data_IF_035153186428
#
_entry.id   IF_035153186428
#
_cell.length_a   1.000
_cell.length_b   1.000
_cell.length_c   1.000
_cell.angle_alpha   90.00
_cell.angle_beta   90.00
_cell.angle_gamma   90.00
#
_symmetry.space_group_name_H-M   'P 1'
#
loop_
_entity.id
_entity.type
_entity.pdbx_description
1 polymer ?
#
# COMPACT_ATOMS: atom_id res chain seq x y z
N UNK A 1 16.73 12.48 -30.08
CA UNK A 1 17.57 11.83 -29.13
C UNK A 1 16.60 11.03 -27.85
N UNK A 2 15.91 9.88 -28.28
CA UNK A 2 15.17 9.02 -27.09
C UNK A 2 16.26 8.49 -26.29
N UNK A 3 16.66 8.31 -25.49
CA UNK A 3 17.00 6.83 -24.10
C UNK A 3 15.89 6.67 -23.72
N UNK A 4 15.26 5.16 -24.52
CA UNK A 4 14.94 4.35 -23.80
C UNK A 4 15.72 3.65 -23.27
N UNK A 5 15.50 3.31 -22.19
CA UNK A 5 16.19 2.00 -21.12
C UNK A 5 16.13 1.09 -21.88
N UNK A 6 17.73 0.62 -22.39
CA UNK A 6 18.16 -0.57 -23.12
C UNK A 6 18.40 -1.76 -22.19
N UNK A 7 17.18 -2.20 -22.12
CA UNK A 7 17.09 -3.55 -21.69
C UNK A 7 18.32 -4.07 -22.44
N UNK A 8 19.53 -4.76 -22.71
CA UNK A 8 20.21 -5.33 -23.57
C UNK A 8 19.95 -6.60 -23.17
N UNK A 9 18.93 -7.07 -23.65
CA UNK A 9 18.80 -9.01 -23.37
C UNK A 9 19.72 -9.82 -24.24
N UNK A 10 20.85 -9.82 -24.25
CA UNK A 10 21.93 -10.60 -24.79
C UNK A 10 21.77 -12.08 -23.96
N UNK A 11 20.80 -13.10 -24.40
CA UNK A 11 20.98 -14.60 -24.89
C UNK A 11 22.08 -15.02 -25.27
N UNK A 12 23.58 -15.25 -24.46
CA UNK A 12 24.00 -15.68 -25.23
C UNK A 12 24.51 -17.03 -24.74
N UNK A 13 24.23 -18.33 -25.51
CA UNK A 13 24.27 -19.50 -25.50
C UNK A 13 25.76 -19.62 -26.17
N UNK A 14 27.19 -19.49 -24.92
CA UNK A 14 28.63 -19.65 -24.85
C UNK A 14 28.59 -20.92 -24.90
N UNK A 15 29.12 -22.07 -25.80
CA UNK A 15 30.05 -22.72 -25.52
C UNK A 15 30.97 -22.55 -24.89
N UNK A 16 31.20 -22.62 -23.65
CA UNK A 16 32.27 -22.18 -23.10
C UNK A 16 33.02 -24.19 -22.41
N UNK A 17 34.23 -24.13 -22.78
CA UNK A 17 34.55 -25.18 -22.39
C UNK A 17 35.48 -24.78 -21.05
N UNK A 18 34.98 -25.75 -20.59
CA UNK A 18 35.82 -25.84 -18.42
C UNK A 18 36.36 -24.88 -18.21
N UNK A 19 35.85 -23.70 -17.19
CA UNK A 19 36.48 -23.19 -16.03
C UNK A 19 35.80 -23.83 -15.41
N UNK A 20 36.22 -24.47 -14.33
CA UNK A 20 35.53 -24.88 -13.02
C UNK A 20 35.74 -23.92 -11.96
N UNK A 21 35.42 -22.75 -11.73
CA UNK A 21 35.29 -22.09 -10.38
C UNK A 21 34.04 -22.42 -9.67
N UNK A 22 34.62 -23.80 -8.96
CA UNK A 22 33.18 -24.07 -7.75
C UNK A 22 32.95 -23.11 -6.82
N UNK A 23 32.11 -22.01 -7.84
CA UNK A 23 30.93 -21.69 -7.09
C UNK A 23 30.04 -22.32 -6.67
N UNK A 24 29.87 -22.67 -5.23
CA UNK A 24 29.46 -23.52 -4.27
C UNK A 24 27.92 -22.73 -4.50
N UNK A 25 26.91 -24.25 -4.62
CA UNK A 25 25.57 -23.75 -4.62
C UNK A 25 25.33 -22.54 -3.29
N UNK A 26 24.40 -21.74 -3.64
CA UNK A 26 23.18 -21.15 -2.27
C UNK A 26 22.61 -21.96 -2.12
N UNK A 27 22.02 -23.05 -2.59
CA UNK A 27 21.04 -23.80 -2.18
C UNK A 27 20.47 -24.64 -3.50
N UNK A 28 19.65 -25.12 -3.11
CA UNK A 28 19.23 -26.64 -4.03
C UNK A 28 17.42 -26.45 -3.67
N UNK A 29 16.65 -26.23 -4.43
CA UNK A 29 15.01 -26.37 -4.64
C UNK A 29 14.38 -27.49 -5.89
N UNK A 30 13.17 -28.02 -5.53
CA UNK A 30 12.75 -28.40 -6.48
C UNK A 30 10.80 -27.99 -6.74
N UNK A 31 11.03 -26.38 -5.75
CA UNK A 31 9.63 -25.78 -5.57
C UNK A 31 9.91 -24.55 -6.56
N UNK A 32 9.08 -24.36 -7.45
CA UNK A 32 9.42 -23.09 -8.16
C UNK A 32 9.32 -21.62 -7.46
N UNK A 33 7.95 -21.57 -6.47
CA UNK A 33 7.89 -20.93 -4.87
C UNK A 33 8.76 -20.32 -4.32
N UNK A 34 9.57 -21.86 -3.74
CA UNK A 34 11.35 -21.55 -3.10
C UNK A 34 11.96 -21.24 -4.03
N UNK A 35 12.16 -21.26 -5.13
CA UNK A 35 12.88 -20.88 -6.29
C UNK A 35 13.13 -19.54 -6.61
N UNK A 36 12.05 -18.71 -6.38
CA UNK A 36 11.58 -17.36 -6.46
C UNK A 36 11.58 -16.84 -5.47
N UNK A 37 11.68 -17.22 -3.95
CA UNK A 37 12.15 -16.84 -2.46
C UNK A 37 13.08 -16.86 -2.32
N UNK A 38 14.36 -17.96 -2.66
CA UNK A 38 15.13 -17.60 -2.61
C UNK A 38 16.09 -16.47 -3.38
N UNK A 39 15.62 -16.30 -4.93
CA UNK A 39 16.06 -14.89 -5.41
C UNK A 39 15.69 -14.31 -5.55
N UNK A 40 14.37 -13.85 -4.78
CA UNK A 40 14.83 -12.23 -4.51
C UNK A 40 14.63 -11.74 -2.60
N UNK A 41 15.02 -12.71 -1.99
CA UNK A 41 15.54 -12.72 -0.92
C UNK A 41 17.44 -12.42 -1.10
N UNK A 42 17.88 -12.98 -1.90
CA UNK A 42 18.85 -12.49 -2.72
C UNK A 42 19.10 -10.93 -2.73
N UNK A 43 18.38 -10.82 -3.86
CA UNK A 43 18.25 -9.12 -4.54
C UNK A 43 17.68 -8.49 -3.14
N UNK A 44 16.91 -8.63 -2.13
CA UNK A 44 16.74 -7.34 -1.53
C UNK A 44 17.65 -8.06 -0.06
N UNK A 45 18.77 -8.71 -0.34
CA UNK A 45 19.89 -8.88 0.44
C UNK A 45 21.05 -8.14 -0.08
N UNK A 46 20.67 -7.08 -1.44
CA UNK A 46 21.75 -6.50 -1.88
C UNK A 46 23.06 -7.65 -2.58
N UNK A 47 22.61 -9.03 -2.76
CA UNK A 47 23.99 -9.42 -3.53
C UNK A 47 23.86 -9.50 -4.74
N UNK A 48 25.33 -9.58 -5.31
CA UNK A 48 25.20 -9.23 -6.81
C UNK A 48 25.42 -10.68 -7.57
N UNK A 49 25.29 -11.85 -7.20
CA UNK A 49 25.42 -13.14 -7.65
C UNK A 49 24.36 -14.25 -6.32
N UNK A 50 23.64 -15.02 -7.24
CA UNK A 50 23.37 -16.19 -7.16
C UNK A 50 23.28 -17.46 -7.58
N UNK A 51 23.87 -18.38 -6.96
CA UNK A 51 23.55 -19.93 -7.79
C UNK A 51 22.71 -21.10 -7.35
N UNK A 52 21.56 -21.46 -7.57
CA UNK A 52 20.66 -22.10 -6.97
C UNK A 52 20.68 -23.67 -7.73
N UNK A 53 21.12 -24.73 -7.27
CA UNK A 53 20.55 -25.78 -8.15
C UNK A 53 19.10 -26.21 -8.05
N UNK A 54 18.16 -25.88 -8.83
CA UNK A 54 16.56 -26.15 -9.22
C UNK A 54 16.25 -27.83 -9.77
N UNK A 55 15.55 -28.67 -9.55
CA UNK A 55 15.52 -30.34 -9.35
C UNK A 55 14.14 -30.79 -10.00
N UNK A 56 13.26 -29.30 -10.00
CA UNK A 56 11.96 -28.93 -10.36
C UNK A 56 11.68 -29.62 -11.98
N UNK A 57 10.46 -29.73 -11.91
CA UNK A 57 9.92 -29.32 -13.34
C UNK A 57 10.28 -28.27 -14.03
N UNK A 58 10.90 -28.16 -15.11
CA UNK A 58 11.46 -26.69 -15.95
C UNK A 58 10.39 -25.76 -17.05
N UNK A 59 9.18 -26.64 -17.19
CA UNK A 59 8.55 -26.36 -18.55
C UNK A 59 8.11 -25.10 -18.90
N UNK A 60 7.72 -24.21 -17.19
CA UNK A 60 7.79 -23.09 -17.20
C UNK A 60 8.85 -21.86 -16.29
N UNK A 61 10.15 -23.04 -16.28
CA UNK A 61 11.19 -22.10 -15.68
C UNK A 61 11.36 -20.65 -16.54
N UNK A 62 11.77 -20.62 -17.70
CA UNK A 62 12.20 -19.42 -18.20
C UNK A 62 11.02 -18.05 -17.90
N UNK A 63 9.73 -18.30 -17.79
CA UNK A 63 8.44 -17.41 -17.78
C UNK A 63 8.99 -17.08 -16.12
N UNK A 64 9.15 -17.73 -15.13
CA UNK A 64 9.00 -17.42 -13.73
C UNK A 64 10.34 -16.82 -13.58
N UNK A 65 11.98 -16.97 -13.90
CA UNK A 65 12.61 -16.20 -14.19
C UNK A 65 12.73 -14.55 -14.59
N UNK A 66 11.78 -14.46 -15.88
CA UNK A 66 11.42 -13.39 -16.84
C UNK A 66 10.53 -12.25 -15.55
N UNK A 67 9.81 -12.97 -15.18
CA UNK A 67 8.86 -12.36 -14.08
C UNK A 67 9.38 -11.36 -12.88
N UNK A 68 10.15 -12.95 -12.11
CA UNK A 68 10.72 -12.25 -10.68
C UNK A 68 10.87 -10.96 -10.37
N UNK A 69 11.14 -10.19 -11.05
CA UNK A 69 11.34 -8.43 -11.21
C UNK A 69 9.76 -7.84 -10.84
N UNK A 70 8.82 -8.74 -11.79
CA UNK A 70 7.60 -7.87 -11.41
C UNK A 70 6.93 -7.95 -9.94
N UNK A 71 7.51 -8.71 -9.45
CA UNK A 71 6.95 -9.46 -8.29
C UNK A 71 7.05 -8.32 -6.62
N UNK A 72 8.32 -7.24 -7.45
CA UNK A 72 8.55 -6.80 -6.21
C UNK A 72 8.87 -5.27 -6.89
N UNK A 73 8.07 -4.49 -6.62
CA UNK A 73 7.53 -3.36 -7.25
C UNK A 73 9.05 -2.10 -6.77
N UNK A 74 9.83 -2.43 -5.58
CA UNK A 74 10.18 -1.45 -5.30
C UNK A 74 11.70 -2.02 -6.07
N UNK A 75 12.06 -3.24 -6.32
CA UNK A 75 13.34 -3.75 -6.18
C UNK A 75 13.80 -3.91 -7.91
N UNK A 76 12.01 -3.52 -8.33
CA UNK A 76 12.15 -3.14 -10.12
C UNK A 76 12.57 -1.85 -10.13
N UNK A 77 12.82 -0.77 -9.80
CA UNK A 77 12.80 0.43 -9.69
C UNK A 77 14.47 0.37 -8.87
N UNK A 78 15.22 -0.42 -8.00
CA UNK A 78 16.72 -0.14 -7.79
C UNK A 78 17.25 -1.04 -7.98
N UNK A 79 17.16 -2.02 -9.74
CA UNK A 79 17.89 -2.54 -9.95
C UNK A 79 18.51 -2.33 -11.23
N UNK A 80 19.77 -2.15 -11.54
CA UNK A 80 20.26 -1.61 -13.08
C UNK A 80 20.01 -2.26 -13.66
N UNK A 81 20.77 -3.44 -13.52
CA UNK A 81 20.24 -4.58 -14.58
C UNK A 81 20.05 -6.28 -13.46
N UNK A 82 19.50 -6.80 -14.20
CA UNK A 82 19.14 -8.68 -13.53
C UNK A 82 19.76 -9.18 -15.32
N UNK A 83 20.65 -10.23 -15.08
CA UNK A 83 20.91 -11.64 -15.57
C UNK A 83 20.70 -12.67 -15.36
N UNK A 84 20.39 -13.54 -15.87
CA UNK A 84 20.24 -14.91 -15.52
C UNK A 84 20.69 -16.07 -16.67
N UNK A 85 21.43 -17.02 -16.21
CA UNK A 85 21.45 -17.94 -17.17
C UNK A 85 20.88 -19.33 -16.44
N UNK A 86 21.04 -20.59 -16.70
CA UNK A 86 20.68 -22.02 -16.59
C UNK A 86 21.29 -22.94 -17.52
N UNK A 87 22.54 -24.18 -16.53
CA UNK A 87 23.12 -25.23 -17.43
C UNK A 87 22.46 -26.46 -16.64
N UNK A 88 22.61 -27.35 -17.83
CA UNK A 88 22.94 -28.62 -17.18
C UNK A 88 21.23 -29.56 -17.39
N UNK A 89 20.62 -30.54 -16.88
CA UNK A 89 19.61 -31.32 -17.63
C UNK A 89 18.51 -31.44 -16.76
N UNK A 90 17.27 -31.94 -17.70
CA UNK A 90 15.62 -32.02 -16.69
C UNK A 90 15.79 -32.66 -15.42
N UNK A 91 15.34 -32.08 -14.66
CA UNK A 91 15.30 -32.91 -12.89
C UNK A 91 16.70 -31.82 -12.22
N UNK A 92 17.92 -31.56 -13.24
CA UNK A 92 19.41 -30.87 -12.38
C UNK A 92 19.98 -29.49 -13.32
N UNK A 93 18.81 -28.43 -13.08
CA UNK A 93 19.35 -27.47 -13.55
C UNK A 93 20.38 -26.46 -12.73
N UNK A 94 21.43 -25.95 -13.12
CA UNK A 94 21.65 -25.17 -12.04
C UNK A 94 21.85 -23.86 -12.79
N UNK A 95 20.69 -22.86 -12.15
CA UNK A 95 20.42 -21.25 -12.10
C UNK A 95 21.71 -20.35 -11.92
N UNK A 96 21.74 -19.29 -12.25
CA UNK A 96 22.98 -17.86 -11.84
C UNK A 96 21.98 -17.07 -12.29
N UNK A 97 21.85 -16.21 -11.19
CA UNK A 97 21.14 -14.81 -11.31
C UNK A 97 22.69 -14.24 -11.07
N UNK A 98 22.98 -12.91 -11.95
CA UNK A 98 23.54 -11.72 -11.86
C UNK A 98 22.87 -10.25 -11.93
N UNK A 99 23.15 -9.74 -10.65
CA UNK A 99 22.78 -8.00 -10.98
C UNK A 99 23.48 -7.05 -10.31
N UNK A 100 23.29 -5.90 -10.77
CA UNK A 100 23.85 -4.76 -10.15
C UNK A 100 22.97 -3.25 -9.61
N UNK A 101 22.72 -3.75 -8.15
CA UNK A 101 21.64 -2.81 -7.57
C UNK A 101 22.40 -1.06 -7.49
N UNK A 102 21.39 -0.75 -7.03
CA UNK A 102 21.25 1.27 -7.22
C UNK A 102 22.04 1.59 -6.14
N UNK A 103 22.00 1.01 -5.04
CA UNK A 103 22.20 0.83 -3.48
C UNK A 103 22.76 -0.38 -3.16
N UNK A 104 23.72 -0.07 -2.27
CA UNK A 104 24.36 -1.13 -1.69
C UNK A 104 23.85 -1.69 -0.72
N UNK A 105 24.17 -2.89 0.13
CA UNK A 105 23.32 -3.18 1.53
C UNK A 105 23.00 -2.02 2.69
N UNK A 106 24.45 -1.54 3.38
CA UNK A 106 24.80 -0.36 3.90
C UNK A 106 24.04 1.12 4.03
N UNK A 107 23.65 1.46 2.40
CA UNK A 107 23.22 2.19 2.18
C UNK A 107 21.51 2.34 2.53
N UNK A 108 21.09 0.49 2.04
CA UNK A 108 19.70 0.59 2.43
C UNK A 108 19.51 0.36 3.93
N UNK A 109 20.37 0.05 4.94
CA UNK A 109 20.19 -0.09 5.92
C UNK A 109 20.17 1.45 6.63
N UNK A 110 21.21 2.26 6.16
CA UNK A 110 20.90 3.71 6.66
C UNK A 110 19.66 3.87 6.62
N UNK A 111 19.31 4.36 4.99
CA UNK A 111 17.86 4.58 5.20
C UNK A 111 16.77 3.85 5.62
N UNK A 112 16.89 2.76 5.37
CA UNK A 112 15.94 2.34 7.14
C UNK A 112 15.74 2.39 8.06
N UNK A 113 16.72 2.67 8.85
CA UNK A 113 17.27 3.71 9.92
C UNK A 113 16.53 5.04 10.18
N UNK A 114 16.86 6.16 9.03
CA UNK A 114 16.69 7.20 8.91
C UNK A 114 15.17 7.49 8.66
N UNK A 115 14.84 6.61 8.21
CA UNK A 115 12.90 6.69 7.66
C UNK A 115 12.34 6.15 9.53
N UNK A 116 12.70 5.39 10.02
CA UNK A 116 12.48 4.93 11.30
C UNK A 116 12.90 6.36 12.36
N UNK A 117 13.67 7.05 12.03
CA UNK A 117 13.83 7.80 13.04
C UNK A 117 12.81 8.87 12.82
N UNK A 118 12.75 9.48 11.53
CA UNK A 118 12.14 10.16 10.79
C UNK A 118 10.50 10.14 11.07
N UNK A 119 10.22 9.25 10.79
CA UNK A 119 8.65 8.58 11.06
C UNK A 119 8.27 8.42 12.65
N UNK A 120 9.03 8.17 13.56
CA UNK A 120 8.84 8.04 15.33
C UNK A 120 8.76 9.76 15.46
N UNK A 121 9.06 10.95 14.32
CA UNK A 121 8.82 12.46 15.30
C UNK A 121 7.91 12.49 14.40
N UNK A 122 7.30 12.08 13.06
CA UNK A 122 5.79 13.22 12.08
C UNK A 122 5.01 12.09 12.64
N UNK A 123 4.79 11.03 12.85
CA UNK A 123 3.53 10.13 13.06
C UNK A 123 3.59 9.76 14.42
N UNK A 124 2.28 10.25 15.09
CA UNK A 124 1.48 9.68 16.19
C UNK A 124 0.77 8.42 16.29
N UNK A 125 0.45 7.82 16.84
CA UNK A 125 -0.29 6.50 17.22
C UNK A 125 -2.03 6.77 16.05
N UNK A 126 -2.57 7.69 16.24
CA UNK A 126 -3.78 8.54 16.74
C UNK A 126 -3.93 9.16 15.23
N UNK A 127 -3.00 9.17 14.10
CA UNK A 127 -3.11 10.04 13.46
C UNK A 127 -3.63 8.83 12.48
N UNK A 128 -4.84 9.41 11.57
CA UNK A 128 -5.42 8.57 10.24
C UNK A 128 -4.35 8.39 9.28
N UNK A 129 -5.14 8.06 8.60
CA UNK A 129 -4.47 7.11 6.67
C UNK A 129 -3.97 8.56 6.27
N UNK A 130 -4.75 9.20 6.26
CA UNK A 130 -5.10 10.80 5.34
C UNK A 130 -3.65 11.80 6.08
N UNK A 131 -3.71 11.64 7.30
CA UNK A 131 -2.79 12.53 7.79
C UNK A 131 -1.38 11.65 7.82
N UNK A 132 -1.05 11.03 8.07
CA UNK A 132 0.12 9.90 7.44
C UNK A 132 0.45 10.22 6.52
N UNK A 133 -0.25 10.04 4.69
CA UNK A 133 0.41 10.54 3.76
C UNK A 133 0.69 11.61 3.62
N UNK A 134 -0.40 12.81 4.74
CA UNK A 134 -0.13 14.09 4.70
C UNK A 134 1.47 14.37 5.19
N UNK A 135 1.70 13.58 6.27
CA UNK A 135 2.88 14.04 6.98
C UNK A 135 3.98 13.22 6.40
N UNK A 136 4.20 12.29 5.50
CA UNK A 136 5.24 11.81 4.67
C UNK A 136 5.33 12.88 3.86
N UNK A 137 4.54 13.31 2.86
CA UNK A 137 4.49 13.99 1.61
C UNK A 137 4.96 15.61 1.79
N UNK A 138 4.60 16.22 3.30
CA UNK A 138 5.41 17.15 3.74
C UNK A 138 6.85 17.63 3.74
N UNK A 139 6.87 15.94 4.70
CA UNK A 139 8.52 15.88 5.30
C UNK A 139 9.20 15.97 4.08
N UNK A 140 8.67 15.37 2.96
CA UNK A 140 9.49 15.14 1.78
C UNK A 140 10.15 16.49 1.11
N UNK A 141 8.56 17.32 0.99
CA UNK A 141 9.14 18.36 0.04
C UNK A 141 9.54 19.55 1.07
N UNK A 142 9.78 19.44 2.10
CA UNK A 142 10.28 20.08 2.98
C UNK A 142 11.99 19.82 3.50
N UNK A 143 12.30 18.47 3.27
CA UNK A 143 13.43 18.48 3.71
C UNK A 143 14.51 17.75 2.10
N UNK A 144 13.79 17.84 0.94
CA UNK A 144 14.11 17.41 -0.34
C UNK A 144 14.27 18.66 -1.24
N UNK A 145 15.74 18.66 -1.84
CA UNK A 145 15.56 19.82 -2.68
C UNK A 145 15.94 19.11 -4.28
N UNK A 146 15.46 19.42 -5.54
CA UNK A 146 15.58 18.47 -6.84
C UNK A 146 16.23 19.21 -7.04
N UNK A 147 17.52 17.41 -7.68
CA UNK A 147 18.59 17.62 -8.31
C UNK A 147 18.62 17.84 -9.64
N UNK A 148 18.62 19.09 -10.41
CA UNK A 148 19.00 19.61 -11.71
C UNK A 148 20.23 19.21 -12.12
N UNK A 149 21.22 18.48 -11.30
CA UNK A 149 22.19 18.38 -12.08
C UNK A 149 21.61 17.04 -12.65
N UNK A 150 21.16 15.82 -12.29
CA UNK A 150 20.69 15.00 -13.22
C UNK A 150 21.43 13.91 -12.33
N UNK A 151 22.37 14.15 -11.11
CA UNK A 151 23.17 12.73 -10.76
C UNK A 151 22.61 12.27 -9.82
N UNK A 152 21.85 12.54 -8.31
CA UNK A 152 21.46 11.53 -7.41
C UNK A 152 19.70 11.81 -8.00
N UNK A 153 19.86 10.39 -7.60
CA UNK A 153 18.56 9.58 -8.10
C UNK A 153 17.67 7.92 -7.02
N UNK A 154 18.28 8.36 -5.82
CA UNK A 154 17.56 7.59 -4.66
C UNK A 154 17.49 8.29 -3.67
N UNK A 155 16.56 7.22 -2.99
CA UNK A 155 15.79 8.08 -1.82
C UNK A 155 17.21 8.01 -0.30
N UNK A 156 17.58 6.94 -0.57
CA UNK A 156 19.23 7.42 -0.26
C UNK A 156 19.84 9.01 -0.11
N UNK A 157 20.21 9.75 -1.66
CA UNK A 157 20.63 10.87 -1.55
C UNK A 157 19.64 11.92 -1.00
N UNK A 158 18.30 11.39 -1.18
CA UNK A 158 17.86 12.33 -0.28
C UNK A 158 18.09 12.33 1.74
N UNK A 159 17.92 11.53 2.00
CA UNK A 159 18.28 10.53 3.39
C UNK A 159 19.87 11.26 4.01
N UNK A 160 20.58 11.49 2.68
CA UNK A 160 22.03 11.63 3.16
C UNK A 160 22.28 12.97 2.95
N UNK A 161 22.14 13.70 1.84
CA UNK A 161 22.69 14.66 1.26
C UNK A 161 21.60 15.69 1.28
N UNK A 162 20.14 15.22 1.02
CA UNK A 162 18.88 16.38 0.62
C UNK A 162 18.33 16.49 -0.32
N UNK A 163 18.90 15.85 -1.15
CA UNK A 163 19.05 16.29 -2.81
C UNK A 163 18.86 14.62 -3.68
N UNK A 164 17.90 14.76 -4.72
CA UNK A 164 17.50 13.63 -5.99
C UNK A 164 16.72 14.04 -6.80
N UNK A 165 16.88 13.95 -8.58
CA UNK A 165 15.78 13.35 -9.16
C UNK A 165 14.42 12.50 -8.41
N UNK A 166 13.38 13.02 -9.47
CA UNK A 166 11.88 12.29 -9.10
C UNK A 166 12.09 10.96 -9.00
N UNK A 167 13.36 10.18 -9.22
CA UNK A 167 13.40 8.56 -8.48
C UNK A 167 13.64 8.49 -7.20
N UNK A 168 14.05 9.28 -6.79
CA UNK A 168 14.45 9.42 -5.51
C UNK A 168 13.34 10.02 -4.73
N UNK A 169 12.38 10.85 -5.18
CA UNK A 169 11.32 11.44 -3.80
C UNK A 169 10.18 10.37 -4.47
N UNK A 170 9.82 9.54 -5.40
CA UNK A 170 9.03 8.52 -5.53
C UNK A 170 9.37 7.39 -4.79
N UNK A 171 10.81 7.01 -4.59
CA UNK A 171 10.93 5.54 -3.52
C UNK A 171 11.02 6.16 -2.01
N UNK A 172 11.22 7.28 -1.92
CA UNK A 172 11.41 7.52 -0.20
C UNK A 172 9.65 7.68 -0.06
N UNK A 173 9.24 8.03 -0.66
CA UNK A 173 7.79 8.18 -0.28
C UNK A 173 7.52 6.92 -0.47
N UNK A 174 7.48 5.75 -1.23
CA UNK A 174 6.91 4.51 -1.38
C UNK A 174 7.54 4.18 -0.27
N UNK A 175 8.52 3.83 0.60
CA UNK A 175 9.34 3.63 1.41
C UNK A 175 9.02 3.96 2.86
N UNK A 176 8.50 5.26 3.06
CA UNK A 176 7.75 6.03 4.30
C UNK A 176 6.42 5.25 4.32
N UNK A 177 5.54 5.26 3.18
CA UNK A 177 4.47 4.68 2.97
C UNK A 177 4.48 3.78 3.36
N UNK A 178 4.67 2.29 3.09
CA UNK A 178 5.05 1.51 3.42
C UNK A 178 5.40 0.72 4.89
N UNK A 179 6.32 1.39 5.59
CA UNK A 179 6.41 0.91 6.05
C UNK A 179 5.20 2.22 7.85
N UNK A 180 4.84 2.57 7.55
CA UNK A 180 3.34 2.50 7.82
C UNK A 180 2.35 1.96 7.56
N UNK A 181 2.26 0.80 6.76
CA UNK A 181 1.25 -0.22 6.21
C UNK A 181 0.24 1.01 5.59
N UNK A 182 0.96 1.81 4.78
CA UNK A 182 0.13 2.71 3.83
C UNK A 182 0.19 1.86 2.10
N UNK A 183 -0.57 1.77 1.78
CA UNK A 183 -0.06 0.72 0.34
C UNK A 183 0.21 1.88 -0.64
N UNK A 184 1.28 1.49 -1.00
CA UNK A 184 2.01 2.97 -2.00
C UNK A 184 2.51 2.23 -3.47
N UNK A 185 1.67 2.59 -4.37
CA UNK A 185 2.52 2.49 -5.87
C UNK A 185 3.68 2.65 -6.42
N UNK A 186 4.36 2.63 -7.29
CA UNK A 186 5.34 3.45 -8.10
C UNK A 186 4.99 3.29 -9.50
N UNK A 187 4.35 4.61 -9.93
CA UNK A 187 3.80 4.96 -11.79
C UNK A 187 5.02 5.88 -12.09
N UNK A 188 4.70 5.20 -13.41
CA UNK A 188 5.75 5.36 -14.51
C UNK A 188 5.12 6.45 -15.48
N UNK A 189 5.34 7.63 -15.85
CA UNK A 189 4.76 8.11 -17.11
C UNK A 189 5.69 9.36 -17.68
N UNK A 190 5.39 10.06 -18.55
CA UNK A 190 5.65 11.34 -19.10
C UNK A 190 5.44 12.23 -18.03
N UNK A 191 6.64 13.55 -18.24
CA UNK A 191 6.31 14.95 -18.03
C UNK A 191 6.60 16.15 -18.87
N UNK A 192 6.83 15.60 -20.45
CA UNK A 192 7.89 15.61 -21.64
C UNK A 192 9.16 15.50 -21.30
N UNK A 193 9.50 14.17 -20.42
CA UNK A 193 10.78 13.89 -19.79
C UNK A 193 10.15 12.59 -18.94
N UNK A 194 10.79 11.29 -19.16
CA UNK A 194 10.70 10.35 -18.01
C UNK A 194 10.53 10.75 -16.54
N UNK A 195 9.40 9.73 -16.19
CA UNK A 195 8.84 10.85 -14.98
C UNK A 195 8.37 9.73 -14.17
N UNK A 196 8.60 9.60 -12.75
CA UNK A 196 8.14 8.79 -11.81
C UNK A 196 7.37 9.60 -10.32
N UNK A 197 6.25 9.22 -9.85
CA UNK A 197 5.86 8.98 -8.86
C UNK A 197 4.79 8.68 -7.89
N UNK A 198 3.84 8.63 -7.12
CA UNK A 198 3.41 7.80 -6.19
C UNK A 198 1.44 7.61 -6.65
N UNK A 199 0.93 6.32 -6.26
CA UNK A 199 -0.12 6.27 -6.07
C UNK A 199 -0.21 5.78 -4.47
N UNK A 200 -1.47 6.70 -3.90
CA UNK A 200 -1.38 5.70 -2.63
C UNK A 200 -3.00 5.55 -2.17
N UNK A 201 -3.45 4.29 -1.22
CA UNK A 201 -4.66 3.77 -1.21
C UNK A 201 -4.94 4.62 0.05
N UNK A 202 -6.27 5.07 0.08
CA UNK A 202 -6.65 5.34 1.57
C UNK A 202 -8.32 5.63 1.25
N UNK A 203 -9.16 5.20 2.79
CA UNK A 203 -10.53 5.02 2.79
C UNK A 203 -11.18 4.10 1.54
N UNK A 204 -10.51 3.60 0.60
CA UNK A 204 -11.61 2.40 -0.14
C UNK A 204 -10.99 3.02 -1.77
N UNK A 205 -10.32 3.97 -1.59
CA UNK A 205 -9.76 4.83 -3.39
C UNK A 205 -8.22 5.07 -3.22
N UNK A 206 -7.77 4.76 -4.70
CA UNK A 206 -6.21 5.41 -4.87
C UNK A 206 -6.64 6.79 -5.14
N UNK A 207 -5.46 7.56 -4.91
CA UNK A 207 -5.10 8.62 -5.00
C UNK A 207 -3.72 8.98 -5.91
N UNK A 208 -3.22 9.99 -6.63
CA UNK A 208 -1.40 10.02 -7.32
C UNK A 208 -1.39 11.13 -5.79
N UNK A 209 -0.28 10.90 -5.98
CA UNK A 209 1.00 11.75 -5.31
C UNK A 209 1.94 12.10 -5.32
N UNK A 210 2.25 13.12 -6.14
CA UNK A 210 3.84 13.38 -7.06
C UNK A 210 4.68 14.77 -5.74
N UNK A 211 5.21 14.17 -5.15
CA UNK A 211 5.89 15.16 -4.19
C UNK A 211 6.84 16.13 -4.77
N UNK A 212 7.01 15.28 -6.24
CA UNK A 212 8.62 16.39 -7.02
C UNK A 212 7.92 17.44 -7.12
N UNK A 213 6.57 17.23 -8.12
CA UNK A 213 5.88 18.37 -8.51
C UNK A 213 5.62 19.39 -7.30
N UNK A 214 5.09 18.75 -6.35
CA UNK A 214 4.75 19.68 -5.12
C UNK A 214 6.09 20.50 -4.22
N UNK A 215 7.70 19.70 -4.74
CA UNK A 215 9.02 20.69 -4.48
C UNK A 215 8.82 21.56 -5.50
N UNK A 216 8.61 23.11 -4.89
CA UNK A 216 9.22 24.15 -5.41
C UNK A 216 10.46 24.37 -6.62
N UNK A 217 10.72 25.23 -7.92
CA UNK A 217 11.75 24.98 -8.36
C UNK A 217 11.82 26.79 -8.87
N UNK A 218 12.96 27.32 -8.51
CA UNK A 218 14.20 27.00 -7.65
C UNK A 218 13.98 26.90 -6.23
N UNK A 219 14.08 25.93 -5.23
CA UNK A 219 13.73 25.58 -4.08
C UNK A 219 13.84 26.69 -2.97
N UNK A 220 12.57 26.97 -2.50
CA UNK A 220 12.77 28.02 -1.23
C UNK A 220 12.63 27.36 -0.08
N UNK A 221 13.34 27.18 0.95
CA UNK A 221 13.20 26.53 2.08
C UNK A 221 11.94 26.99 2.83
N UNK A 222 11.21 26.14 3.60
CA UNK A 222 9.94 26.02 4.33
C UNK A 222 8.65 26.38 3.20
N UNK A 223 8.88 26.00 1.87
CA UNK A 223 7.28 26.25 0.82
C UNK A 223 6.90 24.94 0.84
N UNK A 224 5.68 24.84 0.76
CA UNK A 224 5.34 23.80 1.12
C UNK A 224 4.11 23.93 -0.31
N UNK A 225 3.89 22.85 -1.05
CA UNK A 225 3.01 23.49 -2.14
C UNK A 225 2.19 21.69 -2.04
N UNK A 226 0.77 21.69 -2.68
CA UNK A 226 -0.03 20.17 -2.24
C UNK A 226 -0.75 20.18 -4.16
N UNK A 227 -0.62 21.07 -4.97
CA UNK A 227 -0.90 20.99 -6.26
C UNK A 227 -1.12 19.78 -6.97
N UNK A 228 -0.01 18.85 -7.03
CA UNK A 228 0.10 16.89 -7.14
C UNK A 228 -0.40 16.37 -6.14
N UNK A 229 -1.01 16.93 -5.04
CA UNK A 229 -1.44 15.69 -3.86
C UNK A 229 -2.76 15.68 -4.16
N UNK A 230 -2.95 13.64 -3.90
CA UNK A 230 -3.82 13.26 -3.80
C UNK A 230 -5.30 13.83 -5.05
N UNK A 231 -4.41 13.45 -6.39
CA UNK A 231 -5.03 13.80 -7.68
C UNK A 231 -5.63 12.80 -7.91
N UNK A 232 -7.31 12.80 -8.73
CA UNK A 232 -7.72 11.57 -9.56
C UNK A 232 -6.71 10.82 -11.26
N UNK A 233 -7.35 10.28 -11.79
CA UNK A 233 -6.26 9.92 -12.74
C UNK A 233 -6.73 11.20 -13.70
N UNK A 234 -8.13 11.97 -13.90
CA UNK A 234 -8.38 13.23 -14.87
C UNK A 234 -7.56 14.13 -14.35
N UNK A 235 -7.61 14.37 -13.07
CA UNK A 235 -6.75 15.69 -12.48
C UNK A 235 -5.13 15.09 -12.90
N UNK A 236 -4.69 14.63 -12.59
CA UNK A 236 -2.75 13.88 -12.92
C UNK A 236 -2.59 14.00 -14.20
N UNK A 237 -3.28 13.81 -15.45
CA UNK A 237 -3.67 13.21 -16.13
C UNK A 237 -3.43 15.05 -17.47
N UNK A 238 -3.75 15.93 -16.81
CA UNK A 238 -3.60 17.87 -17.05
C UNK A 238 -2.40 17.96 -17.27
N UNK A 239 -1.05 17.33 -16.50
CA UNK A 239 -0.06 17.58 -16.34
C UNK A 239 0.88 16.62 -16.92
N UNK A 240 0.51 14.84 -16.31
CA UNK A 240 1.27 14.15 -16.46
C UNK A 240 0.63 12.92 -17.80
N UNK A 241 1.57 12.11 -18.58
CA UNK A 241 1.06 10.89 -19.04
C UNK A 241 1.41 9.40 -18.63
N UNK A 242 0.67 8.75 -18.13
CA UNK A 242 0.62 7.26 -17.32
C UNK A 242 1.01 6.13 -18.36
N UNK A 243 2.14 5.64 -17.99
CA UNK A 243 2.63 4.67 -18.84
C UNK A 243 2.14 3.54 -18.21
N UNK A 244 2.34 3.47 -16.30
CA UNK A 244 2.27 1.97 -15.39
C UNK A 244 0.52 1.52 -15.74
N UNK A 245 0.90 0.43 -16.89
CA UNK A 245 -0.22 -0.92 -17.09
C UNK A 245 -0.65 -1.58 -15.89
N UNK A 246 -1.64 -1.94 -16.07
CA UNK A 246 -2.75 -2.66 -14.53
C UNK A 246 -2.66 -1.73 -13.43
N UNK A 247 -2.40 -0.33 -13.45
CA UNK A 247 -2.42 0.11 -12.24
C UNK A 247 -4.07 0.44 -11.55
N UNK A 248 -3.76 0.39 -10.17
CA UNK A 248 -5.34 1.06 -9.46
C UNK A 248 -5.87 1.77 -10.47
N UNK A 249 -7.38 2.15 -10.81
CA UNK A 249 -7.68 3.44 -11.26
C UNK A 249 -8.27 4.34 -10.01
N UNK A 250 -8.03 5.70 -10.35
CA UNK A 250 -8.12 6.84 -9.57
C UNK A 250 -9.56 7.63 -9.99
N UNK A 251 -10.30 7.57 -9.66
CA UNK A 251 -11.83 8.27 -10.32
C UNK A 251 -12.65 8.94 -9.50
N UNK A 252 -12.57 9.01 -8.22
CA UNK A 252 -13.27 9.55 -6.93
C UNK A 252 -12.36 10.53 -6.72
N UNK A 253 -13.00 12.13 -6.88
CA UNK A 253 -12.57 13.03 -6.65
C UNK A 253 -11.68 13.42 -5.00
N UNK A 254 -10.98 13.37 -4.34
CA UNK A 254 -10.73 13.39 -2.91
C UNK A 254 -11.72 14.42 -2.44
N UNK A 255 -11.88 15.85 -2.63
CA UNK A 255 -12.70 16.90 -2.46
C UNK A 255 -14.08 15.88 -2.05
N UNK A 256 -14.04 15.67 -2.64
CA UNK A 256 -15.92 14.49 -2.69
C UNK A 256 -15.87 13.46 -1.48
N UNK A 257 -14.58 12.81 -1.29
CA UNK A 257 -14.79 12.23 -0.19
C UNK A 257 -14.28 12.48 0.94
N UNK A 258 -13.69 13.76 1.27
CA UNK A 258 -13.72 14.48 2.29
C UNK A 258 -14.34 14.98 2.90
N UNK A 259 -15.49 15.68 1.92
CA UNK A 259 -16.61 16.17 2.62
C UNK A 259 -17.72 14.98 2.60
N UNK A 260 -17.87 13.78 2.43
CA UNK A 260 -18.60 12.39 2.63
C UNK A 260 -17.89 12.11 3.93
N UNK A 261 -16.38 12.02 3.63
CA UNK A 261 -16.04 11.90 5.67
C UNK A 261 -16.60 12.60 6.65
N UNK A 262 -16.04 13.70 6.01
CA UNK A 262 -16.91 14.77 7.55
C UNK A 262 -18.47 14.73 7.36
N UNK A 263 -19.27 14.94 6.48
CA UNK A 263 -20.84 14.48 6.95
C UNK A 263 -20.93 13.58 8.10
N UNK A 264 -20.28 12.21 7.70
CA UNK A 264 -20.46 11.13 7.94
C UNK A 264 -20.42 11.05 9.54
N UNK A 265 -18.99 11.81 9.89
CA UNK A 265 -17.99 12.00 10.99
C UNK A 265 -17.89 13.14 12.19
N UNK A 266 -18.34 13.72 11.10
CA UNK A 266 -18.22 15.60 12.13
C UNK A 266 -16.95 15.82 12.23
N UNK A 267 -16.04 15.11 11.88
CA UNK A 267 -14.31 15.44 12.52
C UNK A 267 -13.91 16.26 11.72
N UNK A 268 -13.43 17.38 12.57
CA UNK A 268 -12.75 18.87 12.15
C UNK A 268 -11.23 18.66 11.46
N UNK A 269 -10.84 17.11 11.15
CA UNK A 269 -9.62 16.71 10.63
C UNK A 269 -10.27 17.16 8.67
N UNK A 270 -11.23 16.53 9.00
CA UNK A 270 -11.80 16.59 7.14
C UNK A 270 -12.11 17.99 6.63
N UNK A 271 -12.79 18.69 7.38
CA UNK A 271 -12.72 20.51 7.54
C UNK A 271 -11.27 21.15 6.91
N UNK A 272 -10.16 20.69 8.05
CA UNK A 272 -8.77 20.92 7.96
C UNK A 272 -7.67 20.83 6.52
N UNK A 273 -8.34 19.23 6.01
CA UNK A 273 -7.55 18.85 4.97
C UNK A 273 -8.12 19.55 3.58
N UNK A 274 -9.72 19.86 4.00
CA UNK A 274 -10.61 20.87 2.58
C UNK A 274 -10.02 21.70 2.70
N UNK A 275 -10.10 22.71 3.86
CA UNK A 275 -9.39 24.54 3.91
C UNK A 275 -7.83 24.35 3.60
N UNK A 276 -6.99 23.54 3.85
CA UNK A 276 -5.66 23.23 3.39
C UNK A 276 -5.53 22.76 1.91
N UNK A 277 -6.28 22.33 1.56
CA UNK A 277 -6.12 21.80 0.06
C UNK A 277 -6.94 22.45 -0.86
N UNK A 278 -7.16 24.20 0.11
CA UNK A 278 -8.23 24.89 -1.10
C UNK A 278 -9.35 24.10 -2.00
N UNK A 279 -9.97 23.10 -0.96
CA UNK A 279 -10.64 22.35 -1.80
C UNK A 279 -12.28 23.37 -1.27
N UNK A 280 -13.04 22.67 -1.97
CA UNK A 280 -14.90 23.45 -2.10
C UNK A 280 -15.59 22.44 -0.97
N UNK A 281 -16.32 23.74 0.35
CA UNK A 281 -17.25 22.53 0.51
C UNK A 281 -18.83 22.27 -0.42
N UNK A 282 -18.91 21.11 0.24
CA UNK A 282 -20.00 20.69 -0.66
C UNK A 282 -21.49 20.77 0.03
N UNK A 283 -22.27 21.29 -0.66
CA UNK A 283 -23.77 20.96 0.32
C UNK A 283 -24.22 19.85 0.21
N UNK A 284 -25.04 19.61 1.43
CA UNK A 284 -25.87 17.82 1.67
C UNK A 284 -26.53 16.80 0.43
N UNK A 285 -27.50 18.41 0.11
CA UNK A 285 -28.34 17.68 -1.74
C UNK A 285 -27.53 17.25 -2.43
N UNK A 286 -26.46 17.56 -2.42
CA UNK A 286 -25.13 17.49 -3.37
C UNK A 286 -24.21 16.23 -3.17
N UNK A 287 -24.23 15.68 -1.89
CA UNK A 287 -23.05 14.82 -1.46
C UNK A 287 -24.18 13.89 -1.59
N UNK A 288 -26.01 13.74 -1.33
CA UNK A 288 -26.86 12.63 -0.94
C UNK A 288 -26.90 12.36 -2.40
N UNK A 289 -26.94 13.11 -3.60
CA UNK A 289 -27.21 13.07 -4.64
C UNK A 289 -25.94 12.42 -5.48
N UNK A 290 -24.83 11.93 -4.83
CA UNK A 290 -23.64 11.35 -5.55
C UNK A 290 -22.82 10.25 -4.34
N UNK A 291 -22.77 8.92 -5.39
CA UNK A 291 -22.78 7.97 -4.89
C UNK A 291 -20.71 7.61 -5.24
N UNK A 292 -20.38 7.50 -4.41
CA UNK A 292 -18.65 7.34 -4.96
C UNK A 292 -17.99 5.82 -4.98
N UNK A 293 -19.18 4.97 -3.93
CA UNK A 293 -19.16 3.01 -4.18
C UNK A 293 -20.13 2.41 -4.93
N UNK A 294 -19.58 1.05 -5.27
CA UNK A 294 -20.16 0.29 -5.92
C UNK A 294 -20.14 -1.27 -4.85
N UNK A 295 -21.18 -1.57 -5.31
CA UNK A 295 -20.83 -3.10 -4.23
C UNK A 295 -20.35 -3.87 -5.00
N UNK A 296 -19.52 -4.96 -4.22
CA UNK A 296 -18.28 -5.63 -4.54
C UNK A 296 -19.10 -7.38 -5.23
N UNK A 297 -18.52 -7.77 -6.29
CA UNK A 297 -19.47 -9.14 -6.53
C UNK A 297 -18.91 -10.37 -5.81
N UNK A 298 -19.69 -10.79 -5.60
CA UNK A 298 -19.50 -12.56 -5.06
C UNK A 298 -18.78 -12.54 -3.51
N UNK A 299 -19.14 -11.30 -2.84
CA UNK A 299 -19.27 -11.06 -1.35
C UNK A 299 -20.11 -10.49 -0.18
N UNK A 300 -19.98 -10.27 0.66
CA UNK A 300 -20.96 -10.27 1.24
C UNK A 300 -20.14 -8.38 1.68
N UNK A 301 -21.48 -7.47 1.43
CA UNK A 301 -21.16 -5.84 1.50
C UNK A 301 -21.77 -5.13 2.94
N UNK A 302 -21.40 -3.79 3.07
CA UNK A 302 -21.52 -3.49 4.40
C UNK A 302 -21.96 -2.31 3.74
N UNK A 303 -23.10 -1.29 3.81
CA UNK A 303 -23.11 0.09 3.46
C UNK A 303 -23.62 0.96 4.20
N UNK A 304 -23.45 2.59 4.79
CA UNK A 304 -23.13 2.88 5.34
C UNK A 304 -23.64 4.37 4.87
N UNK A 305 -24.90 4.53 5.04
CA UNK A 305 -25.17 5.83 4.52
C UNK A 305 -25.51 5.48 2.99
N UNK A 306 -26.08 4.65 2.54
CA UNK A 306 -25.76 4.41 0.84
C UNK A 306 -24.51 4.35 0.26
N UNK A 307 -23.71 3.91 1.23
CA UNK A 307 -22.22 4.08 0.46
C UNK A 307 -21.92 2.51 0.72
N UNK A 308 -21.05 1.64 0.57
CA UNK A 308 -20.35 0.74 0.61
C UNK A 308 -19.23 0.80 0.74
N UNK A 309 -18.89 0.14 1.66
CA UNK A 309 -17.27 -0.13 2.47
C UNK A 309 -16.54 -0.57 1.31
N UNK A 310 -15.68 -0.27 0.94
CA UNK A 310 -14.73 -1.38 0.16
C UNK A 310 -13.55 -1.92 0.77
N UNK A 311 -14.23 -2.90 0.78
CA UNK A 311 -13.20 -4.39 1.25
C UNK A 311 -12.37 -4.99 0.08
N UNK A 312 -11.33 -5.25 0.47
CA UNK A 312 -10.09 -6.03 -0.50
C UNK A 312 -9.54 -7.25 0.26
N UNK A 313 -8.65 -7.90 -0.64
CA UNK A 313 -7.85 -8.94 -0.12
C UNK A 313 -6.78 -8.53 1.20
N UNK A 314 -6.56 -7.02 1.65
CA UNK A 314 -5.41 -6.90 2.85
C UNK A 314 -6.41 -6.27 3.90
N UNK A 315 -7.47 -6.05 3.84
CA UNK A 315 -8.37 -6.11 4.64
C UNK A 315 -9.11 -7.17 5.20
N UNK A 316 -9.33 -7.65 3.99
CA UNK A 316 -10.62 -9.03 4.20
C UNK A 316 -11.87 -8.60 3.39
N UNK A 317 -12.63 -10.02 3.57
CA UNK A 317 -13.65 -9.66 2.81
C UNK A 317 -15.04 -10.05 4.34
N UNK A 318 -16.11 -9.79 4.20
CA UNK A 318 -17.29 -10.18 5.05
C UNK A 318 -17.49 -11.19 4.37
N UNK A 319 -18.30 -12.31 5.40
CA UNK A 319 -18.63 -13.24 4.99
C UNK A 319 -19.58 -13.63 6.30
N UNK A 320 -20.33 -14.84 5.72
CA UNK A 320 -21.82 -15.35 7.08
C UNK A 320 -20.89 -16.86 7.51
N UNK A 321 -20.89 -16.59 8.65
CA UNK A 321 -20.30 -17.64 9.67
C UNK A 321 -21.52 -18.93 10.09
N UNK A 322 -20.80 -19.99 10.52
CA UNK A 322 -21.94 -20.65 10.80
C UNK A 322 -23.02 -20.61 11.76
N UNK A 323 -23.07 -19.87 12.51
CA UNK A 323 -24.15 -19.44 12.91
C UNK A 323 -25.21 -18.48 12.21
N UNK A 324 -24.89 -18.14 10.93
CA UNK A 324 -25.74 -17.40 10.01
C UNK A 324 -25.95 -15.75 10.98
N UNK A 325 -24.21 -15.31 11.12
CA UNK A 325 -24.00 -14.25 11.57
C UNK A 325 -22.81 -13.10 10.50
N UNK A 326 -23.06 -12.32 10.02
CA UNK A 326 -21.94 -11.41 8.97
C UNK A 326 -21.23 -10.89 10.26
N UNK A 327 -19.70 -11.18 9.51
CA UNK A 327 -18.66 -11.31 10.13
C UNK A 327 -17.82 -10.00 9.64
N UNK A 328 -17.69 -9.28 10.05
CA UNK A 328 -16.72 -8.33 9.50
C UNK A 328 -15.12 -8.20 9.77
N UNK A 329 -14.21 -7.51 8.85
CA UNK A 329 -12.81 -7.25 8.91
C UNK A 329 -12.81 -5.73 10.08
N UNK A 330 -12.80 -5.63 11.22
CA UNK A 330 -12.64 -5.11 12.49
C UNK A 330 -12.61 -3.59 12.42
N UNK A 331 -11.36 -3.53 11.88
CA UNK A 331 -10.59 -2.44 11.73
C UNK A 331 -10.93 -1.05 10.85
N UNK A 332 -11.01 -2.36 9.47
CA UNK A 332 -11.55 -1.00 8.06
C UNK A 332 -13.21 -0.65 8.23
N UNK A 333 -13.71 -1.75 9.07
CA UNK A 333 -15.24 -1.13 9.52
C UNK A 333 -15.77 0.02 10.35
N UNK A 334 -15.29 -0.56 11.21
CA UNK A 334 -15.00 0.50 12.49
C UNK A 334 -14.33 1.63 12.20
N UNK A 335 -12.61 2.30 11.65
CA UNK A 335 -12.69 3.23 11.07
C UNK A 335 -13.39 3.92 10.03
N UNK A 336 -14.47 3.17 9.29
CA UNK A 336 -15.40 4.02 8.12
C UNK A 336 -16.44 4.54 8.87
N UNK A 337 -16.74 3.94 10.25
CA UNK A 337 -17.96 4.76 11.15
C UNK A 337 -17.23 5.49 12.37
N UNK A 338 -16.11 6.00 11.89
CA UNK A 338 -15.16 7.38 12.58
C UNK A 338 -14.79 6.87 13.89
N UNK A 339 -14.79 4.97 14.16
CA UNK A 339 -14.48 4.82 15.51
C UNK A 339 -12.86 5.01 15.60
N UNK A 340 -11.93 5.15 16.49
CA UNK A 340 -11.13 5.30 17.22
C UNK A 340 -11.00 3.30 17.32
N UNK A 341 -9.81 2.73 16.64
CA UNK A 341 -9.95 1.38 17.56
C UNK A 341 -8.53 0.68 17.78
N UNK A 342 -8.39 -0.14 19.37
CA UNK A 342 -7.35 -0.64 19.43
C UNK A 342 -6.95 -2.25 19.98
N UNK A 343 -6.32 -2.55 19.87
CA UNK A 343 -5.96 -3.78 20.65
C UNK A 343 -5.12 -3.99 21.79
N UNK A 344 -6.07 -4.89 22.38
CA UNK A 344 -5.12 -5.42 23.87
C UNK A 344 -4.82 -6.81 23.41
N UNK A 345 -3.23 -6.90 23.69
CA UNK A 345 -2.29 -8.13 23.09
C UNK A 345 -2.93 -8.76 24.42
N UNK A 346 -2.35 -8.90 25.35
CA UNK A 346 -2.63 -9.20 27.31
C UNK A 346 -3.96 -10.49 27.10
N UNK A 347 -5.07 -9.85 26.51
CA UNK A 347 -6.43 -10.51 26.56
C UNK A 347 -7.24 -10.40 25.31
N UNK A 348 -6.25 -10.68 23.85
CA UNK A 348 -6.50 -10.89 22.94
C UNK A 348 -7.91 -10.01 22.56
N UNK A 349 -8.03 -8.57 22.94
CA UNK A 349 -8.97 -7.76 23.01
C UNK A 349 -9.26 -6.42 21.78
N UNK A 350 -10.36 -6.65 21.00
CA UNK A 350 -10.45 -5.61 20.15
C UNK A 350 -11.04 -4.46 21.19
N UNK A 351 -11.15 -3.16 20.73
CA UNK A 351 -11.32 -1.96 21.35
C UNK A 351 -11.84 -0.97 20.15
N UNK A 352 -13.79 -0.50 20.02
CA UNK A 352 -13.31 0.79 19.47
C UNK A 352 -14.11 1.61 20.27
N UNK A 353 -14.21 2.74 19.98
CA UNK A 353 -14.78 3.64 20.30
C UNK A 353 -15.49 4.49 19.71
N UNK A 354 -16.30 5.24 19.99
CA UNK A 354 -17.38 5.97 18.95
C UNK A 354 -18.16 6.75 19.83
N UNK A 355 -18.00 8.15 19.72
CA UNK A 355 -19.43 9.01 20.46
C UNK A 355 -19.18 9.24 21.71
N UNK A 356 -18.45 8.28 22.45
CA UNK A 356 -17.83 8.61 23.62
C UNK A 356 -18.85 7.10 24.38
N UNK A 357 -18.98 6.38 23.49
CA UNK A 357 -19.13 5.04 23.30
C UNK A 357 -18.25 3.80 23.44
N UNK A 358 -17.72 3.40 24.43
CA UNK A 358 -16.66 2.31 24.19
C UNK A 358 -16.90 0.67 23.89
N UNK A 359 -16.66 -0.08 23.17
CA UNK A 359 -17.03 -1.69 23.10
C UNK A 359 -15.61 -2.32 22.87
N UNK A 360 -15.71 -2.82 24.01
CA UNK A 360 -14.88 -4.10 24.00
C UNK A 360 -14.94 -5.39 23.76
N UNK A 361 -14.09 -5.75 22.84
CA UNK A 361 -14.50 -7.26 22.22
C UNK A 361 -13.96 -8.24 22.65
N UNK A 362 -13.86 -9.13 23.27
CA UNK A 362 -12.81 -10.19 23.42
C UNK A 362 -12.88 -11.38 21.98
N UNK A 363 -11.93 -11.62 22.11
CA UNK A 363 -11.67 -12.63 20.79
C UNK A 363 -12.19 -14.20 21.01
N UNK A 364 -13.00 -15.06 20.80
CA UNK A 364 -13.25 -16.25 20.75
C UNK A 364 -14.55 -16.61 22.28
N UNK A 365 -14.87 -15.41 22.66
CA UNK A 365 -16.15 -14.91 23.70
C UNK A 365 -17.41 -14.63 22.89
N UNK A 366 -18.62 -15.06 23.14
CA UNK A 366 -19.98 -15.03 22.63
C UNK A 366 -20.19 -13.60 23.92
N UNK A 367 -19.96 -12.62 23.87
CA UNK A 367 -20.30 -11.79 24.10
C UNK A 367 -19.32 -10.15 24.29
N UNK A 368 -19.79 -9.39 23.83
CA UNK A 368 -18.75 -7.64 24.12
C UNK A 368 -19.38 -7.28 25.55
N UNK A 369 -18.68 -6.35 25.67
CA UNK A 369 -18.82 -4.79 26.83
C UNK A 369 -19.07 -3.65 26.09
N UNK A 370 -20.23 -3.11 26.60
CA UNK A 370 -20.67 -1.59 26.30
C UNK A 370 -20.40 -0.86 27.16
N UNK A 371 -19.17 0.39 27.45
CA UNK A 371 -19.06 0.71 28.34
C UNK A 371 -19.34 0.02 29.70
N UNK A 372 -18.39 -0.61 29.86
CA UNK A 372 -17.97 -1.92 30.78
C UNK A 372 -19.77 -3.24 31.09
N UNK A 373 -20.67 -2.84 30.65
CA UNK A 373 -21.72 -4.10 30.71
C UNK A 373 -21.56 -5.06 29.85
N UNK A 374 -22.11 -5.98 30.58
CA UNK A 374 -21.68 -7.29 29.07
C UNK A 374 -23.07 -7.63 28.71
N UNK A 375 -22.48 -7.63 26.93
CA UNK A 375 -24.02 -7.61 26.11
C UNK A 375 -23.44 -9.21 25.33
N UNK A 376 -24.76 -9.79 25.55
CA UNK A 376 -24.58 -11.26 25.14
C UNK A 376 -24.34 -11.14 23.44
N UNK A 377 -24.00 -11.93 23.04
CA UNK A 377 -23.96 -12.53 21.72
C UNK A 377 -23.96 -13.84 20.95
N UNK A 378 -24.45 -14.19 20.10
CA UNK A 378 -25.00 -15.08 19.81
C UNK A 378 -23.76 -16.04 18.94
N UNK A 379 -23.09 -15.30 18.25
CA UNK A 379 -21.85 -15.84 17.43
C UNK A 379 -20.21 -15.36 19.01
N UNK A 380 -19.49 -15.89 17.90
CA UNK A 380 -17.88 -14.81 18.84
C UNK A 380 -17.60 -14.34 17.86
N UNK A 381 -16.44 -13.64 17.94
CA UNK A 381 -15.67 -12.87 17.47
C UNK A 381 -14.57 -13.47 17.10
N UNK A 382 -13.03 -13.69 16.17
CA UNK A 382 -12.65 -14.51 15.73
C UNK A 382 -11.43 -13.91 15.04
N UNK A 383 -10.28 -14.56 15.34
CA UNK A 383 -9.49 -13.80 14.03
C UNK A 383 -8.99 -15.49 12.76
N UNK A 384 -8.98 -14.43 11.76
CA UNK A 384 -8.84 -15.50 10.50
C UNK A 384 -8.02 -14.40 9.57
N UNK A 385 -6.66 -15.36 9.00
CA UNK A 385 -5.57 -15.01 8.28
C UNK A 385 -5.12 -13.69 8.67
N UNK A 386 -4.33 -13.62 9.96
CA UNK A 386 -4.36 -12.31 10.72
C UNK A 386 -5.14 -10.82 10.89
N UNK A 387 -6.44 -11.05 10.92
CA UNK A 387 -7.43 -10.43 11.21
C UNK A 387 -8.32 -10.51 11.77
N UNK A 388 -8.56 -9.77 12.72
CA UNK A 388 -9.69 -9.74 13.76
C UNK A 388 -11.16 -9.37 12.73
N UNK A 389 -12.11 -10.45 12.88
CA UNK A 389 -13.64 -10.65 12.98
C UNK A 389 -14.14 -10.60 13.40
N UNK A 390 -15.66 -9.03 13.47
CA UNK A 390 -16.35 -9.01 14.34
C UNK A 390 -17.77 -9.79 13.96
N UNK A 391 -18.80 -9.66 14.46
CA UNK A 391 -20.34 -10.01 14.98
C UNK A 391 -20.90 -8.75 14.08
N UNK A 392 -21.05 -7.86 12.92
CA UNK A 392 -21.27 -6.70 13.00
C UNK A 392 -22.38 -6.00 13.75
N UNK A 393 -23.81 -7.06 13.72
CA UNK A 393 -24.82 -6.75 13.99
C UNK A 393 -24.44 -5.84 15.66
N UNK A 394 -24.05 -6.87 16.38
CA UNK A 394 -24.05 -6.62 17.84
C UNK A 394 -22.99 -5.79 18.29
N UNK A 395 -21.65 -5.05 17.50
CA UNK A 395 -21.22 -3.95 17.40
C UNK A 395 -21.43 -2.58 17.14
N UNK A 396 -22.55 -2.87 16.11
CA UNK A 396 -22.83 -1.37 15.75
C UNK A 396 -24.36 -0.98 16.25
N UNK A 397 -24.88 -2.18 16.72
CA UNK A 397 -26.02 -2.13 18.06
C UNK A 397 -25.89 -1.02 18.84
N UNK A 398 -24.55 -1.43 19.04
CA UNK A 398 -23.89 -0.78 20.65
C UNK A 398 -23.61 0.60 20.31
N UNK A 399 -23.27 1.03 19.06
CA UNK A 399 -22.81 2.23 18.61
C UNK A 399 -24.58 2.84 18.71
N UNK A 400 -25.63 2.51 18.64
CA UNK A 400 -26.82 2.54 17.96
C UNK A 400 -27.22 2.82 16.69
N UNK A 401 -26.67 2.32 15.96
CA UNK A 401 -27.06 2.26 14.74
C UNK A 401 -28.49 1.12 14.53
N UNK A 402 -29.11 1.02 12.95
CA UNK A 402 -30.20 0.31 12.97
C UNK A 402 -29.34 -0.53 12.05
N UNK A 403 -29.57 -2.02 11.92
CA UNK A 403 -28.93 -2.86 10.86
C UNK A 403 -30.04 -4.14 10.28
N UNK A 404 -30.23 -3.38 9.01
CA UNK A 404 -30.92 -4.56 8.32
C UNK A 404 -29.93 -5.34 7.10
N UNK A 405 -30.51 -6.26 6.31
CA UNK A 405 -30.14 -7.29 5.34
C UNK A 405 -30.55 -7.12 4.47
N UNK A 406 -30.29 -7.35 3.18
CA UNK A 406 -30.76 -7.29 2.11
C UNK A 406 -30.40 -8.59 1.26
N UNK A 407 -31.21 -9.77 1.26
CA UNK A 407 -30.69 -11.26 1.39
C UNK A 407 -30.44 -11.22 -0.63
N UNK A 408 -30.89 -10.34 -1.61
CA UNK A 408 -30.73 -10.36 -3.06
C UNK A 408 -29.31 -9.87 -3.39
N UNK A 409 -29.15 -9.06 -2.66
CA UNK A 409 -27.76 -8.36 -2.90
C UNK A 409 -26.72 -8.59 -1.63
N UNK A 410 -26.88 -9.05 -0.96
CA UNK A 410 -25.82 -9.94 0.32
C UNK A 410 -25.36 -8.89 1.00
N UNK A 411 -26.52 -7.84 1.47
CA UNK A 411 -25.58 -6.81 1.75
C UNK A 411 -26.35 -6.12 2.92
N UNK A 412 -25.28 -5.78 3.79
CA UNK A 412 -25.67 -5.45 5.50
C UNK A 412 -25.89 -3.30 5.21
N UNK A 413 -27.12 -3.37 5.61
CA UNK A 413 -27.41 -2.06 5.60
C UNK A 413 -27.30 -1.31 6.59
N UNK A 414 -27.32 -0.69 7.21
CA UNK A 414 -26.88 0.58 8.23
C UNK A 414 -27.28 1.21 8.20
N UNK A 415 -28.38 1.73 9.30
CA UNK A 415 -28.91 3.01 9.06
C UNK A 415 -28.98 3.68 10.65
N UNK A 416 -29.61 4.98 10.77
CA UNK A 416 -29.18 5.77 11.76
C UNK A 416 -30.30 6.14 12.52
#
# INVERSE_FOLDING_TARGET
MKRFLLIVLIVITLLMSQFSLAFGYSGQTDSIETLQSMILNSLRARETSISIRYTGNSTNLEAVLKDIINQDEYLKYTIEYLQWGYSGYEGKLDITFNTRHLLTKSQEEYADQKIKEILSRIITPEMTVHEKIKAIHDWIVLNATYDESLTYRTHYDILYRGTAVCHGYALLFHRMANALNVPARLIIGDVGEGHIWNMVYVDGYWYHVDATFNDPIPDQTGRLRHDHFMLTDEQISLTHIIHTENRPLSAVPYELLLNKLYQRTNSKLYIELINLLNLSKMNETLLNATTISTPLNGVVNVTVFEEYIQYDERYGYPFVDSNNRTQVPFRITMEYFGATVNWIPETSTAIAELNGTTVRIPIGKPYIFVNDELVLNDTISIIKNDRTYLPIRAVLEAFGFDIDWNSYTQTVIVKK
#
